data_IF_717171152245
#
_entry.id   IF_717171152245
#
_cell.length_a   1.000
_cell.length_b   1.000
_cell.length_c   1.000
_cell.angle_alpha   90.00
_cell.angle_beta   90.00
_cell.angle_gamma   90.00
#
_symmetry.space_group_name_H-M   'P 1'
#
loop_
_entity.id
_entity.type
_entity.pdbx_description
1 polymer ?
#
# COMPACT_ATOMS: atom_id res chain seq x y z
N UNK A 1 2.18 68.19 18.37
CA UNK A 1 1.06 67.88 17.32
C UNK A 1 1.76 67.33 15.89
N UNK A 2 2.57 66.20 15.68
CA UNK A 2 2.91 65.89 14.86
C UNK A 2 2.29 65.07 13.59
N UNK A 3 1.65 64.96 12.92
CA UNK A 3 1.48 64.66 11.85
C UNK A 3 2.53 63.69 11.10
N UNK A 4 2.97 62.90 11.17
CA UNK A 4 3.45 62.49 9.99
C UNK A 4 2.49 61.71 8.77
N UNK A 5 3.17 62.67 7.79
CA UNK A 5 2.19 62.23 6.77
C UNK A 5 3.16 60.72 6.13
N UNK A 6 2.13 59.51 6.14
CA UNK A 6 2.27 58.47 5.25
C UNK A 6 2.59 58.48 4.14
N UNK A 7 3.60 58.53 2.93
CA UNK A 7 3.29 58.67 2.19
C UNK A 7 3.06 57.57 1.04
N UNK A 8 2.11 58.06 0.08
CA UNK A 8 0.95 56.76 -0.85
C UNK A 8 1.96 55.61 -1.21
N UNK A 9 3.12 56.26 -1.50
CA UNK A 9 4.17 55.27 -2.64
C UNK A 9 5.08 54.13 -0.94
N UNK A 10 4.73 54.54 0.23
CA UNK A 10 5.19 53.76 0.72
C UNK A 10 4.09 52.76 2.12
N UNK A 11 3.17 53.12 1.02
CA UNK A 11 1.89 51.96 1.47
C UNK A 11 1.85 50.83 0.56
N UNK A 12 2.44 51.28 -0.90
CA UNK A 12 2.10 50.79 -1.46
C UNK A 12 3.27 49.51 -1.71
N UNK A 13 4.75 50.37 -0.73
CA UNK A 13 5.57 49.33 -0.65
C UNK A 13 5.65 47.85 0.80
N UNK A 14 4.71 48.31 1.37
CA UNK A 14 3.81 47.60 2.71
C UNK A 14 2.88 46.27 2.19
N UNK A 15 2.30 46.57 1.27
CA UNK A 15 1.42 45.58 0.63
C UNK A 15 2.10 44.66 0.02
N UNK A 16 3.12 44.73 -0.49
CA UNK A 16 3.64 44.23 -1.43
C UNK A 16 4.90 42.84 -0.95
N UNK A 17 5.04 43.32 0.26
CA UNK A 17 5.77 42.50 1.11
C UNK A 17 4.25 41.24 2.33
N UNK A 18 3.85 42.27 1.98
CA UNK A 18 2.57 40.62 2.99
C UNK A 18 2.38 39.98 2.41
N UNK A 19 2.05 39.68 0.96
CA UNK A 19 1.76 38.62 0.33
C UNK A 19 2.29 37.35 -0.13
N UNK A 20 4.41 37.92 0.14
CA UNK A 20 5.15 37.01 -0.15
C UNK A 20 5.04 35.54 0.83
N UNK A 21 3.74 36.11 2.12
CA UNK A 21 4.58 34.84 3.28
C UNK A 21 2.87 34.27 3.52
N UNK A 22 2.50 33.76 2.41
CA UNK A 22 1.22 32.53 1.98
C UNK A 22 1.33 31.95 1.51
N UNK A 23 2.99 31.62 0.87
CA UNK A 23 3.32 30.74 0.17
C UNK A 23 3.89 29.26 1.06
N UNK A 24 3.85 29.34 2.44
CA UNK A 24 4.60 28.33 3.24
C UNK A 24 3.74 27.02 3.51
N UNK A 25 3.23 26.15 2.36
CA UNK A 25 2.12 24.78 2.48
C UNK A 25 3.69 23.95 2.97
N UNK A 26 4.00 23.90 4.52
CA UNK A 26 4.07 22.67 5.13
C UNK A 26 3.78 21.42 4.37
N UNK A 27 4.69 20.92 4.05
CA UNK A 27 3.78 19.48 3.39
C UNK A 27 4.11 17.91 4.48
N UNK A 28 3.03 17.93 5.58
CA UNK A 28 3.38 17.26 6.38
C UNK A 28 2.77 15.92 5.74
N UNK A 29 4.73 15.31 5.27
CA UNK A 29 5.07 14.27 5.48
C UNK A 29 4.43 13.05 6.06
N UNK A 30 2.72 12.56 5.59
CA UNK A 30 2.43 11.42 6.73
C UNK A 30 3.38 10.12 6.42
N UNK A 31 4.30 9.77 7.22
CA UNK A 31 4.87 8.83 7.89
C UNK A 31 3.89 7.83 7.74
N UNK A 32 3.72 7.20 6.14
CA UNK A 32 2.77 6.37 6.20
C UNK A 32 3.90 5.58 7.08
N UNK A 33 3.43 4.57 8.22
CA UNK A 33 3.61 3.31 8.32
C UNK A 33 4.14 2.48 6.79
N UNK A 34 4.78 2.66 6.03
CA UNK A 34 5.16 1.87 5.31
C UNK A 34 6.16 0.41 6.71
N UNK A 35 4.99 -0.14 6.68
CA UNK A 35 5.10 -1.68 7.28
C UNK A 35 6.16 -2.15 6.56
N UNK A 36 7.18 -2.06 7.07
CA UNK A 36 8.66 -2.27 6.13
C UNK A 36 8.41 -3.99 5.81
N UNK A 37 8.43 -4.83 5.19
CA UNK A 37 9.02 -6.37 5.11
C UNK A 37 10.59 -6.33 6.33
N UNK A 38 10.11 -6.50 7.66
CA UNK A 38 11.22 -6.76 8.56
C UNK A 38 11.29 -7.97 8.97
N UNK A 39 10.70 -9.02 8.52
CA UNK A 39 10.87 -10.37 8.32
C UNK A 39 10.53 -11.15 7.21
N UNK A 40 11.44 -11.95 6.85
CA UNK A 40 11.64 -13.11 5.56
C UNK A 40 10.44 -14.15 6.10
N UNK A 41 9.44 -14.12 4.91
CA UNK A 41 8.24 -15.03 4.90
C UNK A 41 8.88 -15.53 4.01
N UNK A 42 8.07 -17.19 3.99
CA UNK A 42 8.57 -18.52 3.29
C UNK A 42 6.95 -18.98 3.17
N UNK A 43 7.28 -19.50 1.87
CA UNK A 43 5.72 -20.47 1.24
C UNK A 43 5.48 -21.20 2.77
N UNK A 44 6.20 -22.14 3.28
CA UNK A 44 5.83 -23.53 3.77
C UNK A 44 5.60 -22.68 4.82
N UNK A 45 5.68 -21.97 5.78
CA UNK A 45 5.36 -21.50 7.38
C UNK A 45 4.23 -20.33 7.23
N UNK A 46 4.38 -19.87 6.16
CA UNK A 46 3.85 -18.36 6.37
C UNK A 46 2.18 -18.04 5.70
N UNK A 47 3.03 -18.42 4.30
CA UNK A 47 1.99 -18.46 2.63
C UNK A 47 0.79 -19.50 2.58
N UNK A 48 1.55 -20.80 3.33
CA UNK A 48 0.26 -21.63 2.68
C UNK A 48 -0.41 -21.87 3.42
N UNK A 49 -0.40 -21.38 4.90
CA UNK A 49 -1.87 -21.74 5.86
C UNK A 49 -2.82 -20.68 5.44
N UNK A 50 -2.41 -19.07 4.71
CA UNK A 50 -3.51 -18.19 4.39
C UNK A 50 -3.83 -18.45 3.35
N UNK A 51 -3.05 -19.04 2.11
CA UNK A 51 -3.88 -19.59 0.94
C UNK A 51 -4.52 -20.36 0.71
N UNK A 52 -4.46 -21.90 1.82
CA UNK A 52 -5.01 -22.74 2.21
C UNK A 52 -6.40 -22.53 2.88
N UNK A 53 -6.50 -21.26 3.84
CA UNK A 53 -7.85 -21.30 4.54
C UNK A 53 -8.30 -20.42 3.93
N UNK A 54 -8.01 -19.51 2.69
CA UNK A 54 -8.74 -18.42 2.40
C UNK A 54 -9.11 -18.37 0.91
N UNK A 55 -9.02 -19.36 -0.41
CA UNK A 55 -8.52 -19.57 -1.56
C UNK A 55 -8.68 -21.03 -1.82
N UNK A 56 -8.31 -21.95 -1.51
CA UNK A 56 -8.34 -23.43 -2.11
C UNK A 56 -9.66 -23.65 -1.90
N UNK A 57 -10.67 -22.99 -1.50
CA UNK A 57 -12.56 -23.46 -1.70
C UNK A 57 -12.91 -23.56 -2.83
N UNK A 58 -12.20 -22.32 -4.29
CA UNK A 58 -12.64 -22.06 -5.36
C UNK A 58 -11.31 -22.11 -6.12
N UNK A 59 -9.99 -22.28 -5.81
CA UNK A 59 -8.73 -22.33 -6.35
C UNK A 59 -8.54 -23.50 -6.55
N UNK A 60 -9.02 -24.71 -6.40
CA UNK A 60 -8.41 -25.99 -6.35
C UNK A 60 -9.05 -26.89 -7.38
N UNK A 61 -8.57 -28.15 -7.92
CA UNK A 61 -9.19 -29.43 -8.62
C UNK A 61 -10.81 -29.12 -8.55
N UNK A 62 -10.91 -29.65 -7.14
CA UNK A 62 -12.37 -29.51 -6.93
C UNK A 62 -13.05 -28.71 -6.79
N UNK A 63 -12.60 -27.21 -6.35
CA UNK A 63 -13.29 -25.95 -7.15
C UNK A 63 -13.86 -25.47 -8.50
N UNK A 64 -13.91 -24.40 -8.42
CA UNK A 64 -14.70 -24.19 -9.75
C UNK A 64 -13.83 -22.99 -10.34
N UNK A 65 -13.20 -22.45 -9.49
CA UNK A 65 -12.03 -21.57 -10.54
C UNK A 65 -10.83 -21.62 -10.37
N UNK A 66 -9.88 -21.14 -11.67
CA UNK A 66 -8.78 -21.40 -11.90
C UNK A 66 -7.79 -19.80 -11.87
N UNK A 67 -6.82 -20.09 -11.55
CA UNK A 67 -6.07 -20.66 -11.45
C UNK A 67 -6.03 -21.77 -10.41
N UNK A 68 -5.44 -22.90 -10.07
CA UNK A 68 -5.24 -24.11 -8.38
C UNK A 68 -3.90 -23.44 -8.04
N UNK A 69 -4.17 -23.37 -6.39
CA UNK A 69 -3.37 -22.76 -5.55
C UNK A 69 -3.27 -23.71 -4.69
N UNK A 70 -2.87 -25.06 -5.15
CA UNK A 70 -2.61 -26.25 -4.25
C UNK A 70 -1.63 -26.45 -3.75
N UNK A 71 -0.23 -26.11 -4.74
CA UNK A 71 0.79 -26.23 -4.56
C UNK A 71 1.92 -25.11 -4.24
N UNK A 72 3.29 -24.62 -4.08
CA UNK A 72 3.85 -23.61 -4.29
C UNK A 72 4.24 -23.98 -5.88
N UNK A 73 4.24 -24.43 -6.58
CA UNK A 73 5.21 -24.65 -8.17
C UNK A 73 3.08 -24.04 -8.71
N UNK A 74 2.63 -24.40 -8.70
CA UNK A 74 0.86 -23.83 -8.93
C UNK A 74 1.21 -22.19 -8.42
N UNK A 75 1.40 -21.83 -7.69
CA UNK A 75 1.11 -20.33 -6.96
C UNK A 75 2.48 -19.07 -7.10
N UNK A 76 3.29 -19.89 -7.58
CA UNK A 76 4.60 -19.58 -8.22
C UNK A 76 4.47 -19.10 -9.42
N UNK A 77 3.81 -20.09 -10.51
CA UNK A 77 3.28 -19.96 -11.74
C UNK A 77 2.23 -18.71 -12.20
N UNK A 78 1.62 -17.74 -11.28
CA UNK A 78 0.69 -17.45 -11.10
C UNK A 78 0.12 -16.02 -10.49
N UNK A 79 2.05 -15.78 -9.75
CA UNK A 79 1.90 -14.82 -8.68
C UNK A 79 1.86 -13.39 -9.10
N UNK A 80 1.65 -13.17 -10.33
CA UNK A 80 1.57 -11.97 -10.93
C UNK A 80 -0.10 -11.51 -10.75
N UNK A 81 -0.93 -12.36 -10.92
CA UNK A 81 -2.26 -12.24 -10.78
C UNK A 81 -2.33 -12.46 -9.19
N UNK A 82 -1.96 -12.92 -8.47
CA UNK A 82 -2.12 -13.14 -6.97
C UNK A 82 -1.60 -11.58 -6.48
N UNK A 83 -0.80 -10.89 -6.73
CA UNK A 83 -0.26 -9.37 -6.49
C UNK A 83 -1.55 -8.59 -6.73
N UNK A 84 -1.79 -8.36 -8.02
CA UNK A 84 -2.91 -8.32 -8.75
C UNK A 84 -4.26 -7.87 -7.96
N UNK A 85 -4.62 -9.27 -7.72
CA UNK A 85 -6.37 -9.76 -7.44
C UNK A 85 -6.10 -9.36 -5.46
N UNK A 86 -5.04 -9.62 -4.48
CA UNK A 86 -5.09 -10.08 -3.31
C UNK A 86 -4.41 -8.51 -2.85
N UNK A 87 -3.29 -8.13 -3.11
CA UNK A 87 -2.40 -6.78 -2.92
C UNK A 87 -2.61 -5.84 -3.73
N UNK A 88 -3.16 -5.64 -4.97
CA UNK A 88 -3.23 -3.74 -5.53
C UNK A 88 -4.89 -3.85 -5.27
N UNK A 89 -5.60 -5.15 -6.22
CA UNK A 89 -7.19 -4.90 -5.93
C UNK A 89 -8.01 -5.30 -4.97
N UNK A 90 -7.64 -5.86 -4.33
CA UNK A 90 -8.05 -6.69 -2.92
C UNK A 90 -9.52 -7.15 -3.60
N UNK A 91 -9.54 -7.91 -4.89
CA UNK A 91 -10.69 -8.38 -5.15
C UNK A 91 -11.15 -9.74 -4.72
N UNK A 92 -10.17 -10.78 -4.20
CA UNK A 92 -9.98 -11.89 -3.56
C UNK A 92 -9.51 -11.43 -2.37
N UNK A 93 -10.37 -12.55 -1.31
CA UNK A 93 -11.17 -13.71 -1.59
C UNK A 93 -12.34 -13.12 -2.11
N UNK A 94 -13.55 -13.65 -3.03
CA UNK A 94 -14.80 -13.19 -3.31
C UNK A 94 -15.87 -13.57 -2.20
N UNK A 95 -15.97 -14.76 -1.39
CA UNK A 95 -16.82 -14.57 -0.37
C UNK A 95 -15.57 -14.24 0.99
N UNK A 96 -15.38 -13.44 0.83
CA UNK A 96 -14.74 -13.51 2.42
C UNK A 96 -13.36 -11.97 1.90
N UNK A 97 -12.61 -11.57 3.12
CA UNK A 97 -11.43 -10.83 3.03
C UNK A 97 -10.99 -11.10 4.22
N UNK A 98 -9.02 -11.00 3.13
CA UNK A 98 -8.42 -10.93 4.29
C UNK A 98 -7.95 -9.48 5.02
N UNK A 99 -7.48 -9.89 5.98
CA UNK A 99 -6.92 -8.61 7.00
C UNK A 99 -5.39 -8.36 6.02
N UNK A 100 -5.19 -7.11 7.08
CA UNK A 100 -4.02 -5.98 6.33
C UNK A 100 -3.21 -6.84 6.49
N UNK A 101 -2.79 -7.48 7.43
CA UNK A 101 -1.92 -8.02 8.08
C UNK A 101 -1.33 -9.66 6.93
N UNK A 102 -2.35 -9.95 6.58
CA UNK A 102 -2.42 -11.29 5.54
C UNK A 102 -2.09 -10.59 4.24
N UNK A 103 -2.47 -9.82 3.75
CA UNK A 103 -1.86 -8.78 3.04
C UNK A 103 -0.67 -8.73 2.51
N UNK A 104 -0.46 -7.85 3.57
CA UNK A 104 0.84 -7.04 3.80
C UNK A 104 1.61 -8.78 3.79
N UNK A 105 2.03 -9.89 4.51
CA UNK A 105 2.87 -11.02 4.68
C UNK A 105 2.65 -11.20 3.25
N UNK A 106 1.56 -11.81 2.15
CA UNK A 106 1.74 -11.96 0.69
C UNK A 106 2.82 -10.93 0.21
N UNK A 107 2.00 -9.76 0.27
CA UNK A 107 2.87 -9.08 -0.34
C UNK A 107 4.68 -8.52 -0.33
N UNK A 108 5.29 -8.76 1.37
CA UNK A 108 6.37 -8.65 1.42
C UNK A 108 7.35 -10.13 0.82
N UNK A 109 6.29 -11.19 1.21
CA UNK A 109 6.70 -12.94 0.38
C UNK A 109 7.13 -12.46 -1.02
N UNK A 110 6.03 -11.88 -1.77
CA UNK A 110 6.45 -11.31 -2.84
C UNK A 110 7.38 -10.15 -3.62
N UNK A 111 7.32 -9.50 -2.75
CA UNK A 111 8.55 -8.64 -2.74
C UNK A 111 9.92 -9.08 -2.34
N UNK A 112 10.10 -10.40 -1.79
CA UNK A 112 11.28 -11.13 -1.38
C UNK A 112 11.57 -11.98 -2.34
N UNK A 113 10.34 -12.30 -3.05
CA UNK A 113 11.27 -13.33 -4.40
C UNK A 113 10.61 -14.50 -4.26
N UNK A 114 9.34 -14.50 -3.46
CA UNK A 114 8.44 -15.69 -3.35
C UNK A 114 9.22 -16.93 -2.98
N UNK A 115 9.84 -16.92 -1.69
CA UNK A 115 11.04 -17.95 -1.36
C UNK A 115 10.11 -19.04 -0.93
N UNK A 116 10.18 -20.50 -1.20
CA UNK A 116 9.28 -21.63 -0.91
C UNK A 116 9.70 -21.84 0.73
N UNK A 117 11.10 -21.91 0.55
CA UNK A 117 11.41 -22.28 2.26
C UNK A 117 12.63 -21.47 2.78
#
# INVERSE_FOLDING_TARGET
MFKGMINRTQFTFLIFISTFFLFSCTRDEIRENVLECSSSYTYDVDIKPIITGNCVGCHSPNGRDWPYLTSYAEISNHIDAIEREVVIEKEMPKNGSLSDGEIQKIKCWIDEGFPEK
#
